data_IF_795942558122
#
_entry.id   IF_795942558122
#
_cell.length_a   1.000
_cell.length_b   1.000
_cell.length_c   1.000
_cell.angle_alpha   90.00
_cell.angle_beta   90.00
_cell.angle_gamma   90.00
#
_symmetry.space_group_name_H-M   'P 1'
#
loop_
_entity.id
_entity.type
_entity.pdbx_description
1 polymer ?
#
# COMPACT_ATOMS: atom_id res chain seq x y z
N UNK A 1 -20.03 -5.96 4.32
CA UNK A 1 -19.56 -5.51 5.94
C UNK A 1 -18.68 -6.11 6.15
N UNK A 2 -18.21 -7.59 6.05
CA UNK A 2 -17.19 -7.49 6.43
C UNK A 2 -15.87 -7.09 5.54
N UNK A 3 -16.25 -7.16 4.10
CA UNK A 3 -15.07 -6.37 3.36
C UNK A 3 -14.70 -5.15 3.51
N UNK A 4 -15.34 -4.52 3.72
CA UNK A 4 -15.39 -2.78 4.04
C UNK A 4 -14.65 -3.19 5.51
N UNK A 5 -14.44 -3.71 6.89
CA UNK A 5 -13.74 -3.92 7.66
C UNK A 5 -12.71 -4.59 7.13
N UNK A 6 -12.26 -5.64 6.48
CA UNK A 6 -11.21 -6.01 6.07
C UNK A 6 -10.13 -5.04 5.14
N UNK A 7 -10.38 -3.97 4.20
CA UNK A 7 -10.29 -2.74 3.51
C UNK A 7 -9.45 -1.70 4.62
N UNK A 8 -10.47 -1.66 5.85
CA UNK A 8 -10.58 -0.26 6.96
C UNK A 8 -9.20 -1.23 7.73
N UNK A 9 -9.17 -2.01 8.27
CA UNK A 9 -8.05 -2.49 8.93
C UNK A 9 -6.45 -2.73 8.47
N UNK A 10 -6.80 -2.77 6.85
CA UNK A 10 -5.39 -3.57 6.06
C UNK A 10 -4.75 -2.03 5.57
N UNK A 11 -5.67 -1.12 5.73
CA UNK A 11 -5.25 0.63 5.22
C UNK A 11 -4.67 1.32 6.96
N UNK A 12 -5.37 0.69 7.89
CA UNK A 12 -4.91 1.04 9.45
C UNK A 12 -3.45 0.24 9.45
N UNK A 13 -3.43 -0.67 9.30
CA UNK A 13 -2.57 -1.41 9.56
C UNK A 13 -1.03 -0.64 8.67
N UNK A 14 -1.57 -0.45 7.23
CA UNK A 14 -0.28 -0.33 6.56
C UNK A 14 -0.06 1.62 6.85
N UNK A 15 -0.96 2.25 7.27
CA UNK A 15 -0.57 3.64 7.09
C UNK A 15 -0.09 3.36 9.08
N UNK A 16 -0.28 3.06 10.10
CA UNK A 16 0.51 3.14 11.23
C UNK A 16 1.96 2.24 11.13
N UNK A 17 2.04 1.33 10.53
CA UNK A 17 3.24 0.71 10.49
C UNK A 17 3.98 1.54 9.77
N UNK A 18 3.80 2.19 8.21
CA UNK A 18 4.61 3.12 7.54
C UNK A 18 4.98 4.34 8.27
N UNK A 19 4.08 4.81 9.37
CA UNK A 19 3.99 6.22 10.43
C UNK A 19 5.32 5.70 11.31
N UNK A 20 5.34 4.52 11.95
CA UNK A 20 6.11 3.68 12.89
C UNK A 20 7.93 3.70 11.82
N UNK A 21 7.85 3.31 11.11
CA UNK A 21 8.73 3.07 10.28
C UNK A 21 9.94 4.62 9.73
N UNK A 22 8.87 5.48 9.07
CA UNK A 22 9.18 6.94 8.88
C UNK A 22 10.01 7.46 10.21
N UNK A 23 9.43 7.34 11.46
CA UNK A 23 10.26 7.27 12.38
C UNK A 23 11.26 6.80 12.76
N UNK A 24 11.82 6.16 12.04
CA UNK A 24 13.10 5.85 12.83
C UNK A 24 14.56 6.42 12.08
N UNK A 25 14.05 7.37 10.46
CA UNK A 25 14.71 8.54 10.07
C UNK A 25 14.92 7.56 8.50
N UNK A 26 15.50 8.41 7.59
CA UNK A 26 15.61 7.84 6.23
C UNK A 26 16.99 7.02 6.25
N UNK A 27 16.71 5.97 5.97
CA UNK A 27 17.69 4.97 5.47
C UNK A 27 18.15 3.96 6.80
N UNK A 28 17.28 4.48 7.95
CA UNK A 28 18.02 3.47 9.34
C UNK A 28 17.52 2.42 8.83
N UNK A 29 18.78 1.40 9.32
CA UNK A 29 18.45 -0.46 9.12
C UNK A 29 18.67 -1.08 10.31
N UNK A 30 17.35 -1.59 10.37
CA UNK A 30 17.41 -2.53 11.41
C UNK A 30 17.63 -4.01 11.17
N UNK A 31 18.22 -4.56 11.59
CA UNK A 31 18.46 -5.79 11.49
C UNK A 31 17.32 -6.59 12.10
N UNK A 32 16.91 -7.90 12.12
CA UNK A 32 15.89 -8.19 12.91
C UNK A 32 16.08 -9.84 12.31
N UNK A 33 16.65 -10.31 10.92
CA UNK A 33 17.42 -11.64 11.23
C UNK A 33 18.71 -10.96 10.54
N UNK A 34 19.96 -11.05 10.98
CA UNK A 34 21.53 -10.97 10.54
C UNK A 34 21.56 -11.85 9.49
N UNK A 35 21.66 -10.44 8.33
CA UNK A 35 22.63 -10.91 6.97
C UNK A 35 20.82 -11.41 5.95
N UNK A 36 20.26 -11.27 6.56
CA UNK A 36 18.44 -11.77 5.59
C UNK A 36 17.78 -10.57 6.10
N UNK A 37 17.15 -10.05 6.49
CA UNK A 37 15.51 -9.64 6.72
C UNK A 37 16.40 -7.97 7.65
N UNK A 38 15.93 -7.00 7.13
CA UNK A 38 16.30 -5.95 7.42
C UNK A 38 14.86 -4.65 7.51
N UNK A 39 14.70 -3.85 8.64
CA UNK A 39 13.91 -3.02 8.15
C UNK A 39 14.39 -1.89 8.08
N UNK A 40 14.45 -1.36 6.89
CA UNK A 40 14.88 -0.11 6.28
C UNK A 40 13.98 0.96 5.67
N UNK A 41 13.89 1.94 6.40
CA UNK A 41 13.04 2.91 5.94
C UNK A 41 13.25 3.64 4.44
N UNK A 42 12.74 4.10 3.65
CA UNK A 42 12.62 4.31 2.05
C UNK A 42 12.06 5.58 1.46
N UNK A 43 11.80 6.08 0.92
CA UNK A 43 10.91 6.93 0.14
C UNK A 43 11.08 6.74 -1.25
N UNK A 44 9.99 5.92 -1.63
CA UNK A 44 9.91 5.38 -2.84
C UNK A 44 8.97 6.03 -3.84
N UNK A 45 9.40 6.77 -4.74
CA UNK A 45 8.74 7.52 -5.77
C UNK A 45 8.19 7.13 -7.11
N UNK A 46 9.11 5.59 -7.19
CA UNK A 46 8.34 4.93 -8.27
C UNK A 46 7.15 3.55 -8.06
N UNK A 47 7.20 2.44 -8.50
CA UNK A 47 6.40 1.44 -8.52
C UNK A 47 7.73 0.51 -8.67
N UNK A 48 6.92 -0.33 -8.97
CA UNK A 48 8.12 -1.82 -8.89
C UNK A 48 9.44 -2.21 -10.15
N UNK A 49 10.43 -2.34 -9.85
CA UNK A 49 11.71 -1.84 -10.24
C UNK A 49 11.97 -0.01 -11.25
N UNK A 50 11.42 0.52 -9.51
CA UNK A 50 11.35 2.42 -9.86
C UNK A 50 10.78 2.81 -11.31
N UNK A 51 9.61 1.87 -11.75
CA UNK A 51 9.18 1.87 -13.26
C UNK A 51 8.89 3.62 -12.73
N UNK A 52 7.94 4.22 -13.74
CA UNK A 52 7.67 5.70 -13.62
C UNK A 52 7.68 7.11 -12.36
N UNK A 53 9.13 6.19 -12.11
CA UNK A 53 9.58 7.34 -11.15
C UNK A 53 9.36 8.73 -10.93
N UNK A 54 8.83 9.51 -10.03
CA UNK A 54 8.99 10.82 -10.07
C UNK A 54 7.56 11.46 -10.63
N UNK A 55 6.35 10.43 -11.18
CA UNK A 55 5.34 10.18 -11.87
C UNK A 55 4.01 10.03 -11.06
N UNK A 56 4.18 10.91 -9.87
CA UNK A 56 3.39 10.15 -8.58
C UNK A 56 1.51 10.60 -9.41
N UNK A 57 1.41 11.66 -10.20
CA UNK A 57 -0.29 11.77 -10.83
C UNK A 57 -0.32 10.75 -11.01
N UNK A 58 0.37 10.26 -11.82
CA UNK A 58 0.18 9.05 -13.23
C UNK A 58 -0.19 7.95 -12.00
N UNK A 59 1.17 7.84 -10.97
CA UNK A 59 0.64 6.43 -10.43
C UNK A 59 -0.77 6.66 -9.30
N UNK A 60 -0.54 8.03 -9.10
CA UNK A 60 -2.20 7.89 -7.87
C UNK A 60 -3.54 7.71 -9.12
N UNK A 61 -3.26 7.78 -10.14
CA UNK A 61 -4.42 8.06 -11.23
C UNK A 61 -4.80 6.41 -11.20
N UNK A 62 -3.61 5.43 -11.67
CA UNK A 62 -3.58 4.03 -12.17
C UNK A 62 -4.29 3.33 -10.67
N UNK A 63 -3.63 4.04 -9.53
CA UNK A 63 -4.35 3.06 -8.38
C UNK A 63 -5.46 3.60 -8.18
N UNK A 64 -6.17 4.60 -8.55
CA UNK A 64 -7.72 5.29 -7.95
C UNK A 64 -8.94 4.32 -9.21
N UNK A 65 -7.70 4.48 -10.46
CA UNK A 65 -8.70 3.31 -11.48
C UNK A 65 -9.03 1.87 -11.01
N UNK A 66 -7.64 1.42 -10.59
CA UNK A 66 -7.34 0.07 -10.06
C UNK A 66 -8.45 -0.25 -8.83
N UNK A 67 -8.48 0.52 -7.61
CA UNK A 67 -9.24 0.37 -6.74
C UNK A 67 -10.47 0.60 -7.04
N UNK A 68 -11.16 0.94 -8.13
CA UNK A 68 -12.61 1.96 -8.73
C UNK A 68 -12.82 0.28 -9.14
N UNK A 69 -12.50 -0.12 -9.93
CA UNK A 69 -12.59 -1.08 -10.59
C UNK A 69 -12.49 -2.90 -10.02
N UNK A 70 -11.79 -2.74 -8.52
CA UNK A 70 -11.74 -3.74 -7.73
C UNK A 70 -13.11 -3.93 -6.70
N UNK A 71 -13.03 -2.15 -6.34
CA UNK A 71 -14.66 -2.14 -5.87
C UNK A 71 -15.69 -2.91 -6.42
N UNK A 72 -15.73 -2.53 -7.95
CA UNK A 72 -16.90 -2.54 -8.91
C UNK A 72 -17.29 -4.24 -8.55
N UNK A 73 -16.19 -4.66 -9.01
CA UNK A 73 -15.90 -5.98 -8.86
C UNK A 73 -16.42 -6.86 -7.33
N UNK A 74 -16.35 -6.54 -6.55
CA UNK A 74 -16.02 -6.97 -5.47
C UNK A 74 -17.82 -6.80 -5.23
N UNK A 75 -18.43 -4.98 -5.20
CA UNK A 75 -19.32 -5.28 -4.26
C UNK A 75 -20.71 -5.03 -5.40
N UNK A 76 -20.42 -5.38 -6.83
CA UNK A 76 -21.37 -5.89 -7.81
C UNK A 76 -21.51 -7.01 -8.08
N UNK A 77 -20.05 -7.78 -8.75
CA UNK A 77 -20.23 -8.92 -9.14
C UNK A 77 -20.06 -10.07 -7.94
N UNK A 78 -19.90 -9.78 -6.51
CA UNK A 78 -20.37 -10.30 -5.21
C UNK A 78 -19.38 -12.15 -5.60
N UNK A 79 -18.26 -11.77 -5.78
CA UNK A 79 -17.19 -12.76 -6.09
C UNK A 79 -17.58 -14.04 -4.54
N UNK A 80 -16.53 -15.23 -5.43
CA UNK A 80 -16.90 -16.34 -4.14
C UNK A 80 -15.51 -15.42 -2.82
N UNK A 81 -16.35 -16.40 -1.98
CA UNK A 81 -15.36 -15.37 -0.40
C UNK A 81 -14.08 -15.35 -0.35
N UNK A 82 -12.98 -16.18 -1.00
CA UNK A 82 -11.54 -16.39 -1.45
C UNK A 82 -10.97 -15.25 -2.44
N UNK A 83 -12.12 -15.05 -3.44
CA UNK A 83 -11.60 -13.88 -4.29
C UNK A 83 -11.85 -12.85 -3.65
N UNK A 84 -13.71 -12.23 -2.30
CA UNK A 84 -13.75 -11.19 -1.84
C UNK A 84 -12.67 -10.68 -1.18
N UNK A 85 -12.13 -11.97 -0.40
CA UNK A 85 -11.04 -11.53 1.04
C UNK A 85 -9.96 -10.63 0.10
N UNK A 86 -9.02 -11.77 -0.88
CA UNK A 86 -8.35 -11.39 -1.78
C UNK A 86 -8.18 -9.63 -2.38
N UNK A 87 -9.65 -10.11 -2.96
CA UNK A 87 -9.72 -8.64 -3.61
C UNK A 87 -9.85 -6.79 -2.16
N UNK A 88 -10.57 -7.34 -1.03
CA UNK A 88 -10.13 -6.54 0.01
C UNK A 88 -9.04 -5.91 0.46
N UNK A 89 -8.46 -7.13 0.43
CA UNK A 89 -6.47 -7.13 0.77
C UNK A 89 -6.13 -5.67 -0.06
N UNK A 90 -6.36 -6.41 -1.37
CA UNK A 90 -5.60 -5.81 -2.74
C UNK A 90 -6.11 -4.00 -2.56
N UNK A 91 -7.35 -4.16 -2.86
CA UNK A 91 -7.75 -2.37 -2.71
C UNK A 91 -7.00 -1.78 -1.17
N UNK A 92 -7.02 -2.37 0.00
CA UNK A 92 -7.07 -1.75 1.20
C UNK A 92 -5.26 -1.73 1.08
N UNK A 93 -4.35 -2.64 0.68
CA UNK A 93 -2.70 -1.97 0.46
C UNK A 93 -2.67 -0.83 -0.95
N UNK A 94 -3.34 -1.08 -1.64
CA UNK A 94 -3.62 0.15 -2.99
C UNK A 94 -3.79 1.59 -2.31
N UNK A 95 -4.89 1.32 -1.62
CA UNK A 95 -5.58 2.68 -0.78
C UNK A 95 -3.95 3.63 0.09
N UNK A 96 -3.48 2.65 1.08
CA UNK A 96 -2.80 3.05 1.48
C UNK A 96 -0.98 3.67 0.98
N UNK A 97 -0.76 3.03 -0.11
CA UNK A 97 -0.02 3.17 -1.14
C UNK A 97 -0.62 4.39 -2.00
N UNK A 98 -1.97 4.71 -2.10
CA UNK A 98 -2.65 6.14 -3.11
C UNK A 98 -2.52 7.40 -1.99
N UNK A 99 -2.85 6.79 -0.31
CA UNK A 99 -2.90 7.76 0.02
C UNK A 99 -1.57 8.44 0.64
N UNK A 100 -0.47 7.89 1.06
CA UNK A 100 1.10 8.12 0.35
C UNK A 100 1.24 8.91 -0.18
N UNK A 101 1.01 8.80 -2.05
CA UNK A 101 1.21 9.55 -2.50
C UNK A 101 0.84 10.38 -3.20
N UNK A 102 -1.03 10.95 -2.69
CA UNK A 102 -1.47 12.06 -2.59
C UNK A 102 -0.75 12.99 -1.40
N UNK A 103 -0.61 12.72 -0.50
CA UNK A 103 -0.01 13.56 0.55
C UNK A 103 1.89 14.29 0.77
N UNK A 104 2.42 12.92 0.64
CA UNK A 104 3.65 12.75 0.72
C UNK A 104 4.39 13.23 -0.59
N UNK A 105 4.13 12.91 -2.38
CA UNK A 105 4.41 12.89 -2.98
C UNK A 105 5.29 11.77 -3.27
N UNK A 106 5.27 10.65 -2.35
CA UNK A 106 6.50 8.88 -2.25
C UNK A 106 5.68 8.38 -1.66
N UNK A 107 5.73 7.26 -1.81
CA UNK A 107 5.30 5.91 -0.58
C UNK A 107 6.35 5.52 0.09
N UNK A 108 6.04 5.55 1.50
CA UNK A 108 6.81 5.23 2.75
C UNK A 108 7.00 3.57 2.71
N UNK A 109 8.18 2.72 2.07
CA UNK A 109 8.80 2.06 2.19
C UNK A 109 9.26 1.13 3.51
N UNK A 110 9.43 0.02 3.63
CA UNK A 110 10.36 -0.84 4.67
C UNK A 110 9.68 -2.16 4.68
N UNK A 111 10.70 -3.00 5.33
CA UNK A 111 10.56 -4.44 4.96
C UNK A 111 12.05 -4.40 3.98
#
# INVERSE_FOLDING_TARGET
>A
MIYIGIIIVTVLIDLFSKMWAASLGLFHDIPVIEGFFHITYVQNTGMAWSLLSGQQGVLALVAAVAIGLMGWYLFVKKPDILTGISLALMIGGAAGNLIDRLFLNYVRDFL
#
